data_IF_744221239942
#
_entry.id   IF_744221239942
#
_cell.length_a   1.000
_cell.length_b   1.000
_cell.length_c   1.000
_cell.angle_alpha   90.00
_cell.angle_beta   90.00
_cell.angle_gamma   90.00
#
_symmetry.space_group_name_H-M   'P 1'
#
loop_
_entity.id
_entity.type
_entity.pdbx_description
1 polymer ?
#
# COMPACT_ATOMS: atom_id res chain seq x y z
N UNK A 1 0.22 -12.77 1.48
CA UNK A 1 -0.73 -14.10 2.01
C UNK A 1 -2.39 -14.11 2.18
N UNK A 2 -2.85 -12.93 2.63
CA UNK A 2 -4.29 -13.03 2.55
C UNK A 2 -4.66 -13.32 0.88
N UNK A 3 -4.39 -12.12 0.42
CA UNK A 3 -4.90 -12.16 -1.33
C UNK A 3 -4.79 -13.16 -1.73
N UNK A 4 -3.61 -14.47 -1.66
CA UNK A 4 -3.43 -15.45 -1.91
C UNK A 4 -4.82 -16.46 -1.64
N UNK A 5 -5.39 -16.38 0.19
CA UNK A 5 -6.28 -16.98 0.27
C UNK A 5 -7.92 -16.48 -0.41
N UNK A 6 -7.85 -15.04 -0.76
CA UNK A 6 -8.64 -14.88 -1.19
C UNK A 6 -9.11 -14.74 -2.97
N UNK A 7 -7.80 -15.06 -3.67
CA UNK A 7 -7.70 -15.43 -5.01
C UNK A 7 -7.67 -16.88 -5.13
N UNK A 8 -7.77 -17.63 -4.17
CA UNK A 8 -7.72 -19.43 -4.70
C UNK A 8 -9.54 -19.51 -3.94
N UNK A 9 -10.02 -18.49 -3.01
CA UNK A 9 -11.27 -18.70 -2.79
C UNK A 9 -12.36 -18.10 -4.17
N UNK A 10 -12.17 -16.97 -5.06
CA UNK A 10 -12.28 -16.73 -6.39
C UNK A 10 -11.91 -17.48 -7.88
N UNK A 11 -11.03 -18.23 -7.82
CA UNK A 11 -10.28 -18.71 -8.75
C UNK A 11 -11.38 -19.65 -9.28
N UNK A 12 -11.92 -20.42 -8.54
CA UNK A 12 -13.17 -21.18 -9.82
C UNK A 12 -14.07 -20.19 -10.42
N UNK A 13 -14.43 -19.71 -9.85
CA UNK A 13 -15.67 -18.59 -10.85
C UNK A 13 -14.87 -17.73 -11.34
N UNK A 14 -13.44 -17.45 -11.35
CA UNK A 14 -13.09 -16.36 -11.95
C UNK A 14 -12.53 -17.26 -13.80
N UNK A 15 -12.15 -18.70 -13.23
CA UNK A 15 -12.00 -19.38 -14.33
C UNK A 15 -13.59 -19.72 -15.44
N UNK A 16 -14.36 -19.98 -14.51
CA UNK A 16 -15.74 -20.28 -15.03
C UNK A 16 -16.14 -18.64 -16.14
N UNK A 17 -15.90 -17.72 -15.23
CA UNK A 17 -16.46 -16.70 -16.04
C UNK A 17 -15.56 -16.29 -17.12
N UNK A 18 -14.30 -16.91 -17.42
CA UNK A 18 -13.30 -16.42 -18.39
C UNK A 18 -14.10 -17.65 -19.72
N UNK A 19 -14.60 -18.44 -19.10
CA UNK A 19 -15.13 -19.14 -20.47
C UNK A 19 -14.35 -20.74 -20.63
N UNK A 20 -13.47 -20.82 -19.23
CA UNK A 20 -12.85 -22.30 -19.17
C UNK A 20 -14.31 -23.26 -19.01
N UNK A 21 -13.94 -24.56 -18.93
CA UNK A 21 -14.51 -25.83 -18.70
C UNK A 21 -14.24 -25.69 -17.20
N UNK A 22 -14.38 -24.93 -16.55
CA UNK A 22 -14.52 -25.11 -14.87
C UNK A 22 -15.68 -25.55 -14.40
N UNK A 23 -16.69 -25.96 -14.97
CA UNK A 23 -17.89 -26.49 -14.80
C UNK A 23 -17.82 -27.55 -13.59
N UNK A 24 -16.92 -28.36 -13.46
CA UNK A 24 -16.58 -29.09 -12.44
C UNK A 24 -15.98 -29.00 -11.29
N UNK A 25 -15.23 -27.79 -11.48
CA UNK A 25 -14.49 -27.18 -10.22
C UNK A 25 -15.80 -26.27 -9.55
N UNK A 26 -15.80 -25.52 -10.38
CA UNK A 26 -17.39 -24.99 -9.12
C UNK A 26 -18.81 -25.95 -8.83
N UNK A 27 -18.96 -26.91 -8.99
CA UNK A 27 -19.96 -28.12 -8.83
C UNK A 27 -19.19 -28.46 -7.68
N UNK A 28 -18.41 -28.73 -7.08
CA UNK A 28 -17.49 -29.69 -6.07
C UNK A 28 -17.21 -28.25 -5.23
N UNK A 29 -17.43 -27.03 -5.78
CA UNK A 29 -16.76 -25.79 -4.78
C UNK A 29 -17.65 -25.74 -3.93
N UNK A 30 -17.54 -25.76 -2.30
CA UNK A 30 -18.54 -25.74 -1.37
C UNK A 30 -19.12 -24.13 -0.86
N UNK A 31 -18.15 -23.02 -1.61
CA UNK A 31 -18.33 -21.64 -1.18
C UNK A 31 -19.33 -20.60 -2.10
N UNK A 32 -20.54 -20.20 -1.31
CA UNK A 32 -21.37 -19.66 -2.31
C UNK A 32 -21.12 -18.61 -3.50
N UNK A 33 -21.01 -17.95 -3.90
CA UNK A 33 -20.93 -17.47 -5.22
C UNK A 33 -20.36 -15.83 -4.39
N UNK A 34 -19.39 -15.65 -5.16
CA UNK A 34 -18.21 -14.46 -4.73
C UNK A 34 -19.46 -13.10 -4.59
N UNK A 35 -18.99 -12.40 -3.73
CA UNK A 35 -19.40 -10.95 -3.65
C UNK A 35 -18.92 -10.25 -4.17
N UNK A 36 -19.65 -8.42 -4.55
CA UNK A 36 -18.75 -7.67 -5.51
C UNK A 36 -17.72 -7.17 -4.22
N UNK A 37 -17.77 -6.85 -3.12
CA UNK A 37 -16.69 -6.68 -2.22
C UNK A 37 -15.17 -7.27 -2.16
N UNK A 38 -15.36 -8.89 -2.29
CA UNK A 38 -14.83 -9.47 -2.40
C UNK A 38 -13.59 -9.53 -4.21
N UNK A 39 -14.32 -9.17 -5.07
CA UNK A 39 -13.83 -9.09 -6.32
C UNK A 39 -12.92 -7.61 -5.72
N UNK A 40 -13.50 -6.76 -5.44
CA UNK A 40 -12.92 -5.48 -5.21
C UNK A 40 -11.75 -5.27 -4.74
N UNK A 41 -11.86 -5.82 -3.29
CA UNK A 41 -10.93 -5.89 -2.34
C UNK A 41 -9.62 -6.81 -3.40
N UNK A 42 -10.20 -8.10 -3.82
CA UNK A 42 -8.83 -8.55 -4.59
C UNK A 42 -8.19 -7.98 -5.75
N UNK A 43 -9.20 -7.58 -6.71
CA UNK A 43 -8.13 -6.76 -7.52
C UNK A 43 -7.90 -5.07 -6.99
N UNK A 44 -8.65 -4.81 -6.46
CA UNK A 44 -8.07 -3.16 -5.62
C UNK A 44 -7.69 -3.30 -4.78
N UNK A 45 -7.00 -4.06 -4.08
CA UNK A 45 -6.08 -4.19 -3.05
C UNK A 45 -4.39 -4.69 -3.52
N UNK A 46 -4.18 -5.07 -4.51
CA UNK A 46 -3.18 -5.08 -4.85
C UNK A 46 -2.19 -3.92 -5.73
N UNK A 47 -2.84 -3.26 -5.99
CA UNK A 47 -2.54 -1.78 -6.70
C UNK A 47 -1.75 -0.99 -5.55
N UNK A 48 -2.25 -0.74 -4.16
CA UNK A 48 -1.67 -0.43 -3.43
C UNK A 48 -0.54 -1.30 -2.73
N UNK A 49 -0.61 -1.90 -2.85
CA UNK A 49 0.35 -2.96 -2.34
C UNK A 49 1.91 -3.09 -2.84
N UNK A 50 1.86 -2.95 -4.51
CA UNK A 50 2.82 -2.74 -5.61
C UNK A 50 3.31 -1.25 -5.69
N UNK A 51 2.87 -0.21 -5.26
CA UNK A 51 2.87 0.85 -5.07
C UNK A 51 3.42 0.93 -3.67
N UNK A 52 3.16 0.86 -2.80
CA UNK A 52 3.92 0.77 -1.27
C UNK A 52 5.48 0.21 -1.44
N UNK A 53 5.03 -1.09 -2.24
CA UNK A 53 6.85 -1.71 -2.08
C UNK A 53 7.76 -1.06 -3.27
N UNK A 54 6.85 -0.58 -4.72
CA UNK A 54 8.05 0.22 -5.40
C UNK A 54 8.52 1.30 -4.63
N UNK A 55 7.66 2.09 -3.64
CA UNK A 55 7.58 3.17 -2.86
C UNK A 55 9.07 3.19 -2.02
N UNK A 56 8.95 2.14 -0.99
CA UNK A 56 10.56 1.69 -0.02
C UNK A 56 11.54 1.57 -0.62
N UNK A 57 11.87 1.16 -2.18
CA UNK A 57 12.93 1.03 -3.05
C UNK A 57 13.14 2.58 -3.86
N UNK A 58 12.88 3.66 -3.38
CA UNK A 58 13.00 4.57 -3.67
C UNK A 58 12.92 5.68 -2.82
N UNK A 59 12.21 5.36 -1.60
CA UNK A 59 12.09 6.41 -0.68
C UNK A 59 11.16 7.76 -1.20
N UNK A 60 10.18 7.46 -2.06
CA UNK A 60 9.25 8.10 -2.97
C UNK A 60 8.28 8.89 -1.73
N UNK A 61 8.61 9.97 -1.21
CA UNK A 61 7.29 10.04 -0.05
C UNK A 61 5.54 9.97 -1.02
N UNK A 62 5.61 10.75 -2.02
CA UNK A 62 4.83 11.01 -3.34
C UNK A 62 4.26 9.70 -3.79
N UNK A 63 4.68 8.27 -3.75
CA UNK A 63 4.48 7.44 -4.64
C UNK A 63 3.68 6.12 -3.00
N UNK A 64 4.42 6.82 -2.12
CA UNK A 64 4.11 5.99 -0.52
C UNK A 64 2.63 6.68 -0.12
N UNK A 65 2.22 8.16 -0.35
CA UNK A 65 0.97 8.57 0.52
C UNK A 65 -0.10 7.91 -1.12
N UNK A 66 0.28 7.90 -2.40
CA UNK A 66 -0.86 7.54 -2.86
C UNK A 66 -1.22 5.87 -2.93
N UNK A 67 -0.01 4.87 -2.08
CA UNK A 67 -0.06 3.60 -1.84
C UNK A 67 -0.95 3.64 -0.61
N UNK A 68 -0.84 4.38 0.27
CA UNK A 68 -1.43 4.73 1.77
C UNK A 68 -3.39 4.68 1.69
N UNK A 69 -3.18 5.90 0.55
CA UNK A 69 -4.73 6.28 0.26
C UNK A 69 -5.06 5.19 -0.66
N UNK A 70 -5.03 4.63 -1.75
CA UNK A 70 -5.30 3.10 -2.00
C UNK A 70 -5.36 2.01 -1.03
N UNK A 71 -4.55 2.09 -0.10
CA UNK A 71 -5.10 0.89 0.93
C UNK A 71 -6.16 1.36 2.00
N UNK A 72 -6.27 2.55 2.36
CA UNK A 72 -7.49 2.56 3.10
C UNK A 72 -8.61 2.47 1.94
N UNK A 73 -9.12 3.12 0.80
CA UNK A 73 -10.34 2.82 0.06
C UNK A 73 -10.25 1.64 -0.29
N UNK A 74 -9.61 1.09 -0.97
CA UNK A 74 -9.42 -0.36 -1.52
C UNK A 74 -9.25 -1.66 -0.64
N UNK A 75 -8.05 -1.08 0.23
CA UNK A 75 -8.39 -2.28 1.49
C UNK A 75 -9.40 -2.34 2.50
N UNK A 76 -9.65 -1.43 3.32
CA UNK A 76 -10.54 -0.63 4.33
C UNK A 76 -11.59 -0.77 4.20
N UNK A 77 -11.62 -0.03 3.07
CA UNK A 77 -13.06 0.54 2.13
C UNK A 77 -14.26 -0.84 1.80
N UNK A 78 -13.65 -1.60 1.02
CA UNK A 78 -13.89 -2.54 0.68
C UNK A 78 -14.29 -3.93 1.77
N UNK A 79 -13.50 -4.00 2.63
CA UNK A 79 -13.76 -4.35 3.78
C UNK A 79 -14.87 -4.53 4.52
N UNK A 80 -14.89 -2.48 5.14
CA UNK A 80 -15.97 -2.20 5.35
C UNK A 80 -17.39 -2.69 5.45
N UNK A 81 -17.49 -2.17 3.48
CA UNK A 81 -18.97 -2.38 2.73
C UNK A 81 -19.04 -4.05 2.95
N UNK A 82 -18.04 -5.01 2.97
CA UNK A 82 -18.14 -6.39 2.97
C UNK A 82 -19.02 -6.99 4.79
N UNK A 83 -18.36 -6.19 5.38
CA UNK A 83 -18.83 -6.53 6.75
C UNK A 83 -20.24 -5.88 7.07
N UNK A 84 -20.75 -4.38 6.26
CA UNK A 84 -22.21 -4.08 6.34
C UNK A 84 -23.12 -4.76 5.74
N UNK A 85 -22.61 -5.40 4.46
CA UNK A 85 -23.04 -6.02 3.73
C UNK A 85 -23.96 -7.65 4.41
N UNK A 86 -23.04 -7.86 5.25
CA UNK A 86 -23.10 -9.57 6.16
C UNK A 86 -23.27 -9.13 7.52
N UNK A 87 -23.87 -8.24 7.78
CA UNK A 87 -23.93 -7.80 9.38
C UNK A 87 -25.44 -8.61 9.76
N UNK A 88 -26.43 -8.42 8.76
CA UNK A 88 -27.58 -8.94 9.22
C UNK A 88 -27.30 -10.50 9.34
N UNK A 89 -26.86 -11.16 8.25
CA UNK A 89 -26.40 -12.55 8.27
C UNK A 89 -25.82 -12.56 9.34
N UNK A 90 -24.95 -11.76 10.24
CA UNK A 90 -24.16 -12.40 11.03
C UNK A 90 -25.04 -12.45 12.55
N UNK A 91 -26.28 -11.30 12.49
CA UNK A 91 -26.93 -10.94 13.79
C UNK A 91 -27.61 -12.09 13.94
N UNK A 92 -28.15 -12.44 12.80
CA UNK A 92 -29.40 -13.83 12.13
C UNK A 92 -28.46 -14.78 12.51
N UNK A 93 -27.38 -15.39 12.51
CA UNK A 93 -26.55 -16.84 12.90
C UNK A 93 -26.32 -16.19 14.70
N UNK A 94 -25.61 -14.85 14.94
CA UNK A 94 -25.74 -14.81 16.43
C UNK A 94 -27.01 -15.44 17.39
N UNK A 95 -28.27 -15.09 16.83
CA UNK A 95 -29.47 -15.71 17.32
C UNK A 95 -30.00 -16.80 17.07
N UNK A 96 -30.33 -17.47 16.02
CA UNK A 96 -30.88 -18.35 15.90
C UNK A 96 -29.76 -19.72 16.05
N UNK A 97 -28.79 -19.56 15.97
CA UNK A 97 -27.40 -20.00 15.20
C UNK A 97 -27.47 -21.47 14.12
N UNK A 98 -28.10 -20.86 13.10
CA UNK A 98 -28.33 -21.28 11.70
C UNK A 98 -27.38 -20.70 10.25
N UNK A 99 -26.76 -21.02 10.19
CA UNK A 99 -26.00 -20.48 8.71
C UNK A 99 -26.62 -20.86 7.53
N UNK A 100 -26.41 -20.26 6.56
CA UNK A 100 -26.47 -20.06 5.23
C UNK A 100 -26.10 -21.14 4.55
N UNK A 101 -24.57 -21.03 4.75
CA UNK A 101 -23.74 -21.57 4.58
C UNK A 101 -22.75 -22.32 5.13
N UNK A 102 -21.93 -23.57 5.11
CA UNK A 102 -21.54 -24.31 6.03
C UNK A 102 -20.07 -25.30 4.95
N UNK A 103 -18.97 -24.67 5.39
CA UNK A 103 -17.73 -25.10 4.83
C UNK A 103 -17.08 -26.20 6.12
N UNK A 104 -17.46 -26.98 5.69
CA UNK A 104 -16.60 -28.47 6.71
C UNK A 104 -17.29 -28.34 7.92
N UNK A 105 -18.47 -28.14 8.20
CA UNK A 105 -19.36 -27.97 9.35
C UNK A 105 -18.84 -26.45 9.83
N UNK A 106 -18.44 -25.70 9.72
CA UNK A 106 -17.57 -24.51 9.79
C UNK A 106 -18.63 -23.40 9.24
N UNK A 107 -19.62 -22.37 9.80
CA UNK A 107 -20.14 -21.25 9.37
C UNK A 107 -19.29 -20.44 8.50
N UNK A 108 -19.31 -19.94 7.38
CA UNK A 108 -18.81 -19.59 6.40
C UNK A 108 -19.27 -18.30 6.33
N UNK A 109 -19.86 -17.52 7.53
CA UNK A 109 -20.05 -15.97 7.66
C UNK A 109 -18.89 -15.81 8.65
N UNK A 110 -18.89 -16.87 10.21
CA UNK A 110 -18.03 -16.80 11.08
C UNK A 110 -16.27 -16.82 10.52
N UNK A 111 -16.05 -17.64 9.41
CA UNK A 111 -14.98 -17.56 8.70
C UNK A 111 -14.63 -16.18 8.38
N UNK A 112 -15.63 -15.81 7.30
CA UNK A 112 -16.00 -13.89 7.03
C UNK A 112 -15.44 -12.90 7.96
N UNK A 113 -15.91 -13.41 9.38
CA UNK A 113 -15.54 -12.11 10.26
C UNK A 113 -14.31 -12.06 10.67
N UNK A 114 -13.54 -13.41 10.91
CA UNK A 114 -12.00 -13.50 11.17
C UNK A 114 -11.86 -12.98 10.41
N UNK A 115 -11.59 -13.30 9.02
CA UNK A 115 -10.89 -12.70 7.49
C UNK A 115 -11.16 -11.01 7.45
N UNK A 116 -12.36 -10.59 8.45
CA UNK A 116 -12.25 -8.77 8.19
C UNK A 116 -11.56 -8.77 9.56
N UNK A 117 -11.08 -9.33 10.35
CA UNK A 117 -11.09 -8.75 11.26
C UNK A 117 -8.87 -8.87 11.59
N UNK A 118 -8.80 -9.76 10.52
CA UNK A 118 -7.24 -10.02 9.70
C UNK A 118 -7.34 -8.83 9.16
N UNK A 119 -7.79 -8.34 7.60
CA UNK A 119 -7.85 -7.43 6.74
C UNK A 119 -7.67 -5.88 7.72
N UNK A 120 -8.78 -5.77 8.33
CA UNK A 120 -8.23 -4.61 9.11
C UNK A 120 -7.27 -4.39 10.27
N UNK A 121 -6.59 -5.86 10.66
CA UNK A 121 -5.20 -5.37 11.46
C UNK A 121 -4.13 -5.20 10.54
N UNK A 122 -4.27 -5.84 9.35
CA UNK A 122 -2.94 -5.81 8.55
C UNK A 122 -2.86 -4.49 7.84
N UNK A 123 -4.23 -3.98 7.28
CA UNK A 123 -4.24 -2.99 6.28
C UNK A 123 -4.13 -1.52 7.28
N UNK A 124 -4.56 -1.75 8.63
CA UNK A 124 -4.44 -0.65 9.66
C UNK A 124 -2.86 -0.28 10.02
N UNK A 125 -2.33 -1.70 10.31
CA UNK A 125 -0.87 -1.58 10.48
C UNK A 125 0.19 -0.96 9.54
N UNK A 126 -0.53 -1.52 8.25
CA UNK A 126 0.47 -1.18 7.48
C UNK A 126 -0.19 0.68 6.81
N UNK A 127 -0.78 1.03 7.11
CA UNK A 127 -1.58 2.89 7.13
C UNK A 127 -0.68 3.01 8.28
N UNK A 128 -0.79 2.65 9.49
CA UNK A 128 0.08 3.00 10.36
C UNK A 128 1.63 3.18 10.20
N UNK A 129 2.33 2.19 9.98
CA UNK A 129 3.62 2.05 9.56
C UNK A 129 4.13 3.54 8.20
N UNK A 130 3.12 3.19 7.22
CA UNK A 130 3.43 4.19 6.30
C UNK A 130 3.47 5.57 5.83
N UNK A 131 2.30 5.84 7.45
CA UNK A 131 2.16 7.32 7.53
C UNK A 131 3.65 7.69 8.51
N UNK A 132 4.06 6.60 9.32
CA UNK A 132 4.98 6.92 10.23
C UNK A 132 6.80 7.15 9.09
N UNK A 133 6.58 6.15 7.88
CA UNK A 133 7.72 6.38 7.39
C UNK A 133 7.69 8.09 6.03
N UNK A 134 6.02 8.38 5.91
CA UNK A 134 5.97 9.56 4.86
C UNK A 134 6.81 10.46 6.07
N UNK A 135 6.16 10.55 7.13
CA UNK A 135 6.60 11.83 8.50
C UNK A 135 8.09 12.06 8.10
N UNK A 136 8.95 10.82 8.52
CA UNK A 136 10.14 10.34 8.45
C UNK A 136 11.02 11.02 7.49
N UNK A 137 10.60 10.81 6.50
CA UNK A 137 11.43 10.85 5.02
C UNK A 137 10.92 12.78 5.10
N UNK A 138 9.92 12.71 5.11
CA UNK A 138 9.51 14.73 5.52
C UNK A 138 10.38 15.01 6.30
N UNK A 139 10.28 14.76 7.51
CA UNK A 139 11.43 15.67 8.42
C UNK A 139 12.72 15.63 7.87
N UNK A 140 13.21 14.34 7.37
CA UNK A 140 14.51 14.71 6.96
C UNK A 140 15.23 15.38 6.21
N UNK A 141 14.67 15.63 4.85
CA UNK A 141 14.18 16.46 3.71
C UNK A 141 14.34 17.64 4.27
N UNK A 142 13.72 18.27 5.29
CA UNK A 142 13.49 19.22 5.72
C UNK A 142 14.67 19.56 6.66
N UNK A 143 15.51 18.43 7.02
CA UNK A 143 16.68 18.64 8.27
C UNK A 143 17.81 19.27 7.28
N UNK A 144 18.05 18.23 6.28
CA UNK A 144 19.35 18.42 5.15
C UNK A 144 19.00 20.07 4.35
N UNK A 145 18.02 20.46 4.18
CA UNK A 145 17.21 21.70 3.56
C UNK A 145 17.60 22.81 4.47
N UNK A 146 17.66 22.85 5.80
CA UNK A 146 18.13 24.10 7.54
C UNK A 146 19.61 23.61 7.04
N UNK A 147 20.34 22.25 7.28
CA UNK A 147 21.86 22.60 7.77
C UNK A 147 22.71 22.74 6.33
N UNK A 148 22.01 22.69 4.91
CA UNK A 148 22.91 23.08 3.75
C UNK A 148 22.78 24.67 3.66
N UNK A 149 21.04 25.11 3.82
CA UNK A 149 21.60 26.53 3.92
C UNK A 149 22.28 27.33 4.95
N UNK A 150 22.11 26.64 6.33
CA UNK A 150 23.06 26.77 7.23
C UNK A 150 24.44 27.14 6.46
N UNK A 151 24.89 26.35 6.43
CA UNK A 151 26.39 25.63 5.46
C UNK A 151 27.06 26.50 4.58
N UNK A 152 25.81 27.32 3.50
CA UNK A 152 25.81 28.20 2.74
C UNK A 152 26.10 29.51 3.60
N UNK A 153 25.64 29.85 4.42
CA UNK A 153 25.75 31.13 4.82
C UNK A 153 26.94 31.32 5.77
N UNK A 154 27.49 30.35 6.36
CA UNK A 154 28.76 30.50 6.70
C UNK A 154 29.79 30.40 5.87
N UNK A 155 29.77 29.66 4.19
CA UNK A 155 30.62 29.89 3.64
C UNK A 155 30.68 31.18 2.85
N UNK A 156 29.17 31.56 2.67
CA UNK A 156 29.19 32.95 2.38
C UNK A 156 30.29 34.31 2.94
N UNK A 157 30.26 34.10 4.13
CA UNK A 157 31.03 34.73 5.28
C UNK A 157 32.62 34.45 5.43
N UNK A 158 32.72 33.74 4.32
CA UNK A 158 34.26 33.21 4.38
C UNK A 158 34.98 33.68 3.01
N UNK A 159 34.13 33.81 2.02
CA UNK A 159 34.50 34.47 0.75
C UNK A 159 34.73 33.59 0.13
N UNK A 160 34.21 32.31 -0.09
CA UNK A 160 33.87 31.07 -0.74
C UNK A 160 32.50 30.91 -1.16
N UNK A 161 32.47 31.78 -2.73
CA UNK A 161 30.98 31.48 -3.52
C UNK A 161 30.65 30.27 -3.98
N UNK A 162 29.86 29.34 -3.19
CA UNK A 162 29.12 28.32 -3.99
C UNK A 162 28.24 28.75 -5.01
N UNK A 163 28.46 28.47 -6.16
CA UNK A 163 27.51 28.26 -7.14
C UNK A 163 26.66 27.29 -6.87
N UNK A 164 25.87 27.06 -5.97
CA UNK A 164 24.86 25.96 -6.08
C UNK A 164 23.76 26.07 -7.23
N UNK A 165 24.19 25.61 -8.34
CA UNK A 165 22.99 25.14 -9.41
C UNK A 165 22.36 24.26 -9.23
N UNK A 166 21.21 24.82 -8.78
CA UNK A 166 19.62 24.09 -8.80
C UNK A 166 19.54 23.33 -9.67
N UNK A 167 19.87 22.03 -9.55
CA UNK A 167 19.41 21.14 -11.21
C UNK A 167 17.70 20.87 -11.08
N UNK A 168 17.55 22.22 -11.88
CA UNK A 168 16.21 21.60 -11.40
C UNK A 168 15.49 20.41 -12.31
N UNK A 169 15.09 19.41 -11.45
CA UNK A 169 14.46 17.81 -11.40
C UNK A 169 16.06 17.00 -11.87
N UNK A 170 15.58 16.38 -10.17
CA UNK A 170 15.95 15.28 -9.46
C UNK A 170 15.39 14.67 -8.56
N UNK A 171 14.27 14.18 -8.64
CA UNK A 171 13.53 13.59 -7.32
C UNK A 171 13.91 12.15 -6.58
N UNK A 172 15.40 12.10 -6.56
CA UNK A 172 16.28 11.17 -6.35
C UNK A 172 17.43 11.23 -5.50
N UNK A 173 17.53 11.27 -4.14
CA UNK A 173 18.61 11.56 -3.28
C UNK A 173 20.21 11.33 -3.01
N UNK A 174 20.13 10.84 -4.75
CA UNK A 174 22.00 10.31 -4.70
C UNK A 174 23.16 11.10 -5.55
N UNK A 175 22.00 12.57 -5.77
CA UNK A 175 23.47 13.48 -6.68
C UNK A 175 23.16 14.88 -6.28
N UNK A 176 23.37 15.08 -4.73
CA UNK A 176 23.98 16.66 -4.81
C UNK A 176 25.36 16.49 -4.91
N UNK A 177 25.99 16.26 -6.32
CA UNK A 177 26.97 17.03 -6.73
C UNK A 177 27.09 18.90 -6.41
N UNK A 178 28.17 19.02 -5.59
CA UNK A 178 28.62 19.83 -5.10
C UNK A 178 29.59 20.28 -5.48
N UNK A 179 29.54 20.73 -6.57
CA UNK A 179 30.74 21.72 -7.35
C UNK A 179 30.78 22.83 -6.49
N UNK A 180 32.32 22.55 -5.99
CA UNK A 180 32.57 23.30 -5.58
C UNK A 180 34.07 24.57 -6.29
N UNK A 181 33.28 25.47 -6.60
CA UNK A 181 33.94 26.13 -7.84
C UNK A 181 35.31 27.45 -7.32
N UNK A 182 36.62 26.79 -6.62
CA UNK A 182 37.54 28.19 -6.43
C UNK A 182 38.08 28.39 -7.63
N UNK A 183 37.39 30.04 -7.91
CA UNK A 183 38.26 31.16 -8.16
C UNK A 183 38.78 30.46 -10.11
N UNK A 184 38.22 29.91 -10.51
CA UNK A 184 38.29 29.57 -12.14
C UNK A 184 39.09 28.51 -12.35
N UNK A 185 39.55 27.21 -11.34
CA UNK A 185 39.39 26.16 -11.63
C UNK A 185 38.96 24.64 -11.44
N UNK A 186 38.06 24.19 -12.42
CA UNK A 186 36.81 23.56 -12.62
C UNK A 186 38.21 22.31 -11.93
N UNK A 187 38.09 21.30 -10.81
CA UNK A 187 37.81 20.21 -10.29
C UNK A 187 36.98 19.32 -10.64
N UNK A 188 36.47 18.70 -10.92
CA UNK A 188 35.73 17.48 -10.86
C UNK A 188 36.53 16.28 -10.34
N UNK A 189 36.11 16.36 -9.02
CA UNK A 189 35.67 15.26 -8.12
C UNK A 189 34.62 14.34 -8.14
N UNK A 190 34.64 13.09 -8.56
CA UNK A 190 33.29 12.42 -8.41
C UNK A 190 33.61 11.54 -7.13
N UNK A 191 32.73 11.84 -5.68
CA UNK A 191 31.97 11.00 -4.69
C UNK A 191 31.02 10.01 -5.35
#
# INVERSE_FOLDING_TARGET
MLWVLMFARLFPELCLRMGFRARLMVEKWPFPQGELWEYVWCFGSIIPTLFGYISLGRSRAGLMRISLSGTVVFGLGSVTVGCFMNAFELMNYYQTRVAKHYFYDFPVIVLAYIFFSLCVQVHGFAVYFGHLITVWIDTLEFYLQVKNNKLAAELAKTGVNLDVEKTKGMKTLNQIQIQINFNGRNMKEVI
#
